data_IF_975627963690
#
_entry.id   IF_975627963690
#
_cell.length_a   1.000
_cell.length_b   1.000
_cell.length_c   1.000
_cell.angle_alpha   90.00
_cell.angle_beta   90.00
_cell.angle_gamma   90.00
#
_symmetry.space_group_name_H-M   'P 1'
#
loop_
_entity.id
_entity.type
_entity.pdbx_description
1 polymer ?
#
# COMPACT_ATOMS: atom_id res chain seq x y z
N UNK A 1 5.50 13.20 -12.25
CA UNK A 1 4.36 12.89 -10.95
C UNK A 1 4.54 13.54 -9.78
N UNK A 2 2.96 13.78 -9.33
CA UNK A 2 2.97 14.47 -7.82
C UNK A 2 2.83 13.58 -6.57
N UNK A 3 3.46 13.91 -5.74
CA UNK A 3 3.52 13.31 -4.50
C UNK A 3 2.45 14.16 -3.84
N UNK A 4 2.35 13.43 -2.26
CA UNK A 4 1.70 14.03 -1.26
C UNK A 4 2.61 15.45 -0.46
N UNK A 5 1.64 15.69 0.67
CA UNK A 5 2.82 16.90 1.76
C UNK A 5 2.05 16.82 2.78
N UNK A 6 3.78 16.25 3.52
CA UNK A 6 3.25 15.85 5.14
C UNK A 6 4.66 16.76 5.80
N UNK A 7 4.30 17.08 6.89
CA UNK A 7 4.80 18.13 7.34
C UNK A 7 5.87 19.46 6.69
N UNK A 8 5.49 19.80 5.94
CA UNK A 8 6.31 20.50 4.27
C UNK A 8 7.14 19.51 3.85
N UNK A 9 7.62 18.21 4.10
CA UNK A 9 8.30 17.66 2.78
C UNK A 9 7.32 17.11 2.12
N UNK A 10 7.69 16.89 0.82
CA UNK A 10 6.94 16.27 -0.26
C UNK A 10 7.18 14.43 -0.34
N UNK A 11 6.71 13.92 0.36
CA UNK A 11 6.53 12.20 -0.31
C UNK A 11 6.03 11.69 -1.73
N UNK A 12 6.88 11.29 -2.16
CA UNK A 12 6.76 10.29 -3.61
C UNK A 12 6.87 8.67 -3.82
N UNK A 13 7.64 8.06 -2.99
CA UNK A 13 7.67 6.76 -3.12
C UNK A 13 8.64 6.27 -1.77
N UNK A 14 8.33 5.03 -1.16
CA UNK A 14 8.87 4.34 0.10
C UNK A 14 9.57 3.32 -0.88
N UNK A 15 11.19 3.15 -1.08
CA UNK A 15 11.43 1.71 -1.15
C UNK A 15 11.97 0.66 0.14
N UNK A 16 11.53 -0.17 0.02
CA UNK A 16 12.29 -1.28 1.09
C UNK A 16 12.51 -2.97 0.57
N UNK A 17 13.49 -3.38 0.52
CA UNK A 17 13.87 -4.00 -0.51
C UNK A 17 13.37 -4.23 -1.99
N UNK A 18 12.69 -5.20 -2.13
CA UNK A 18 11.79 -5.44 -3.66
C UNK A 18 10.48 -4.76 -3.36
N UNK A 19 10.15 -4.41 -2.38
CA UNK A 19 9.08 -3.87 -2.30
C UNK A 19 9.13 -2.32 -2.51
N UNK A 20 7.87 -1.82 -2.97
CA UNK A 20 7.71 -0.32 -3.64
C UNK A 20 6.57 0.07 -3.25
N UNK A 21 6.73 1.21 -2.36
CA UNK A 21 5.12 1.79 -2.41
C UNK A 21 5.04 3.30 -2.52
N UNK A 22 4.08 3.78 -3.51
CA UNK A 22 4.27 5.05 -4.23
C UNK A 22 2.94 6.08 -3.56
N UNK A 23 3.14 7.41 -3.53
CA UNK A 23 2.32 8.12 -3.15
C UNK A 23 2.21 9.25 -4.03
N UNK A 24 1.12 9.30 -4.75
CA UNK A 24 0.47 9.49 -6.20
C UNK A 24 -0.65 10.87 -5.32
N UNK A 25 -0.62 11.98 -6.11
CA UNK A 25 -1.48 13.30 -6.26
C UNK A 25 -2.53 13.44 -7.62
N UNK A 26 -3.48 13.48 -7.57
CA UNK A 26 -4.45 13.98 -8.93
C UNK A 26 -4.07 12.25 -9.84
N UNK A 27 -4.98 11.20 -9.62
CA UNK A 27 -4.17 9.92 -10.17
C UNK A 27 -4.82 9.98 -11.87
N UNK A 28 -6.09 10.72 -12.02
CA UNK A 28 -6.53 11.09 -13.19
C UNK A 28 -5.12 11.16 -14.37
N UNK A 29 -4.36 12.41 -13.92
CA UNK A 29 -3.00 12.70 -14.73
C UNK A 29 -1.92 11.72 -14.00
N UNK A 30 -1.80 11.29 -13.41
CA UNK A 30 -0.54 11.10 -12.36
C UNK A 30 -0.46 9.46 -12.88
N UNK A 31 -1.59 8.32 -12.85
CA UNK A 31 -1.77 6.87 -13.01
C UNK A 31 -0.90 6.76 -14.57
N UNK A 32 -1.67 7.51 -15.93
CA UNK A 32 -1.13 7.29 -16.97
C UNK A 32 0.47 7.43 -17.19
N UNK A 33 0.57 8.56 -16.35
CA UNK A 33 2.05 8.92 -16.51
C UNK A 33 3.35 7.90 -15.60
N UNK A 34 2.65 7.21 -14.77
CA UNK A 34 3.12 6.56 -13.46
C UNK A 34 3.24 4.94 -14.45
N UNK A 35 2.42 4.48 -15.52
CA UNK A 35 2.67 3.37 -15.92
C UNK A 35 3.20 3.62 -17.29
N UNK A 36 3.62 4.37 -17.78
CA UNK A 36 4.64 4.83 -19.15
C UNK A 36 6.18 4.66 -18.28
N UNK A 37 6.30 5.28 -17.12
CA UNK A 37 7.37 5.25 -16.48
C UNK A 37 7.73 3.62 -16.10
N UNK A 38 6.86 3.20 -15.63
CA UNK A 38 7.49 1.77 -15.09
C UNK A 38 7.57 1.09 -16.34
N UNK A 39 7.17 0.97 -17.26
CA UNK A 39 7.18 0.15 -18.74
C UNK A 39 8.45 0.53 -19.24
N UNK A 40 8.60 2.05 -19.16
CA UNK A 40 9.77 2.37 -19.90
C UNK A 40 11.27 2.05 -19.36
N UNK A 41 10.88 1.96 -17.96
CA UNK A 41 12.16 1.72 -16.50
C UNK A 41 12.63 0.32 -16.81
N UNK A 42 11.68 -0.42 -17.05
CA UNK A 42 10.90 -1.97 -16.81
C UNK A 42 11.89 -2.38 -18.18
N UNK A 43 11.88 -1.93 -19.34
CA UNK A 43 12.47 -2.19 -20.28
C UNK A 43 13.68 -1.84 -20.24
N UNK A 44 14.49 -1.03 -19.92
CA UNK A 44 15.84 -0.52 -19.67
C UNK A 44 16.50 -1.67 -18.52
N UNK A 45 15.66 -1.98 -18.04
CA UNK A 45 16.07 -2.56 -16.57
C UNK A 45 15.90 -4.55 -16.58
N UNK A 46 15.32 -4.86 -17.37
CA UNK A 46 14.70 -5.83 -17.75
C UNK A 46 13.77 -5.96 -16.57
N UNK A 47 13.30 -5.57 -15.34
CA UNK A 47 12.02 -5.90 -14.70
C UNK A 47 10.91 -5.46 -15.23
N UNK A 48 9.64 -6.24 -14.27
CA UNK A 48 8.69 -6.58 -14.96
C UNK A 48 7.52 -5.80 -13.67
N UNK A 49 6.78 -5.06 -13.40
CA UNK A 49 5.94 -5.24 -12.52
C UNK A 49 4.72 -6.06 -12.61
N UNK A 50 4.68 -6.99 -11.53
CA UNK A 50 3.02 -7.72 -10.97
C UNK A 50 2.09 -6.61 -10.98
N UNK A 51 1.07 -6.60 -12.04
CA UNK A 51 0.30 -5.83 -12.01
C UNK A 51 -1.35 -7.44 -11.38
N UNK A 52 -1.00 -8.30 -11.37
CA UNK A 52 -1.91 -9.05 -10.30
C UNK A 52 -1.94 -8.92 -9.45
N UNK A 53 -0.23 -8.43 -8.72
CA UNK A 53 -0.37 -8.17 -6.74
C UNK A 53 0.01 -7.03 -6.90
N UNK A 54 -0.17 -5.67 -7.82
CA UNK A 54 -0.36 -4.26 -7.66
C UNK A 54 -1.88 -3.89 -6.91
N UNK A 55 -2.19 -3.55 -6.06
CA UNK A 55 -2.51 -2.91 -5.20
C UNK A 55 -2.63 -1.21 -4.95
N UNK A 56 -3.96 -0.78 -5.21
CA UNK A 56 -4.20 1.20 -4.96
C UNK A 56 -5.12 1.24 -3.98
N UNK A 57 -5.00 1.86 -2.90
CA UNK A 57 -6.30 2.25 -2.01
C UNK A 57 -6.32 4.16 -2.37
N UNK A 58 -7.85 4.17 -2.71
CA UNK A 58 -8.07 5.28 -2.90
C UNK A 58 -8.39 5.77 -1.48
N UNK A 59 -7.39 6.61 -0.79
CA UNK A 59 -7.25 7.13 0.74
C UNK A 59 -8.44 7.97 0.94
N UNK A 60 -8.57 9.44 -0.34
CA UNK A 60 -9.47 10.44 -0.12
C UNK A 60 -11.14 10.14 -0.91
N UNK A 61 -11.42 8.85 -0.94
CA UNK A 61 -12.19 8.38 -2.10
C UNK A 61 -12.53 9.56 -3.19
N UNK A 62 -11.72 10.07 -3.61
CA UNK A 62 -11.78 10.61 -4.77
C UNK A 62 -11.75 10.58 -6.17
N UNK A 63 -11.22 8.95 -6.31
CA UNK A 63 -10.70 8.50 -7.59
C UNK A 63 -12.03 8.15 -8.39
N UNK A 64 -12.30 8.48 -9.46
CA UNK A 64 -13.41 7.84 -9.98
C UNK A 64 -13.58 6.43 -10.59
N UNK A 65 -14.29 6.19 -10.63
CA UNK A 65 -14.44 4.61 -11.11
C UNK A 65 -13.84 4.47 -12.69
N UNK A 66 -13.83 5.09 -13.31
CA UNK A 66 -13.12 5.23 -15.31
C UNK A 66 -11.72 5.12 -14.57
N UNK A 67 -11.18 5.80 -13.55
CA UNK A 67 -9.64 5.62 -13.61
C UNK A 67 -9.33 4.76 -12.94
N UNK A 68 -9.84 4.12 -11.67
CA UNK A 68 -10.16 2.64 -11.41
C UNK A 68 -9.64 1.54 -12.34
N UNK A 69 -10.70 1.51 -13.55
CA UNK A 69 -11.11 0.88 -14.22
C UNK A 69 -9.86 1.15 -15.36
N UNK A 70 -9.31 1.74 -15.77
CA UNK A 70 -8.14 2.11 -16.95
C UNK A 70 -6.88 1.68 -16.04
N UNK A 71 -6.70 1.67 -14.57
CA UNK A 71 -5.01 1.79 -14.27
C UNK A 71 -5.21 0.20 -14.59
N UNK A 72 -5.88 -1.36 -14.78
CA UNK A 72 -5.52 -2.27 -14.43
C UNK A 72 -5.08 -2.48 -12.87
N UNK A 73 -5.04 -1.78 -12.24
CA UNK A 73 -4.59 -2.29 -10.53
C UNK A 73 -5.94 -2.75 -9.95
N UNK A 74 -5.51 -3.99 -8.81
CA UNK A 74 -6.38 -4.16 -7.65
C UNK A 74 -6.70 -2.61 -6.67
N UNK A 75 -7.83 -2.66 -6.53
CA UNK A 75 -8.75 -1.19 -5.48
C UNK A 75 -9.42 -1.97 -4.31
N UNK A 76 -8.67 -2.69 -3.48
CA UNK A 76 -9.17 -2.98 -2.34
C UNK A 76 -10.06 -1.98 -1.10
N UNK A 77 -11.27 -1.66 -1.31
CA UNK A 77 -11.54 -0.63 -0.62
C UNK A 77 -12.02 -0.46 1.35
N UNK A 78 -10.98 -1.64 1.78
CA UNK A 78 -11.04 -1.99 3.15
C UNK A 78 -9.85 -1.36 3.60
N UNK A 79 -8.57 -2.21 3.44
CA UNK A 79 -7.36 -1.84 3.21
C UNK A 79 -6.50 -2.55 2.18
N UNK A 80 -4.58 -2.24 2.55
CA UNK A 80 -3.76 -2.48 1.27
C UNK A 80 -3.09 -3.15 2.76
N UNK A 81 -2.11 -4.04 2.15
CA UNK A 81 -1.13 -5.20 2.99
C UNK A 81 0.14 -4.48 2.48
N UNK A 82 1.30 -4.16 3.15
CA UNK A 82 2.33 -3.49 3.48
C UNK A 82 3.24 -4.21 4.22
N UNK A 83 4.19 -4.87 4.05
CA UNK A 83 5.21 -5.39 4.83
C UNK A 83 4.82 -6.18 6.21
N UNK A 84 3.50 -6.91 5.81
CA UNK A 84 2.69 -7.98 6.88
C UNK A 84 1.94 -7.08 7.38
N UNK A 85 1.81 -5.67 7.32
CA UNK A 85 0.57 -4.56 7.97
C UNK A 85 -0.57 -4.41 7.19
N UNK A 86 -1.46 -4.52 7.27
CA UNK A 86 -2.42 -3.98 6.84
C UNK A 86 -2.88 -2.35 7.30
N UNK A 87 -2.86 -1.56 6.28
CA UNK A 87 -3.27 -0.13 6.19
C UNK A 87 -4.69 -0.22 5.67
N UNK A 88 -5.51 0.07 6.99
CA UNK A 88 -6.84 0.53 6.42
C UNK A 88 -6.91 2.02 5.87
N UNK A 89 -8.25 2.11 4.98
CA UNK A 89 -8.74 3.92 4.83
C UNK A 89 -8.76 4.37 5.80
N UNK A 90 -9.08 4.06 7.04
CA UNK A 90 -9.25 4.74 8.70
C UNK A 90 -8.14 4.44 9.49
N UNK A 91 -7.37 5.28 9.44
CA UNK A 91 -6.65 5.29 10.57
C UNK A 91 -6.65 4.50 11.89
N UNK A 92 -7.96 4.99 12.56
CA UNK A 92 -8.26 4.95 13.77
C UNK A 92 -8.89 2.91 13.83
N UNK A 93 -8.80 2.42 12.88
CA UNK A 93 -8.81 0.72 12.31
C UNK A 93 -7.33 0.33 12.57
N UNK A 94 -6.37 0.91 12.35
CA UNK A 94 -4.66 0.72 12.07
C UNK A 94 -4.60 -0.32 13.31
N UNK A 95 -4.74 0.38 14.34
CA UNK A 95 -4.11 -1.07 15.57
C UNK A 95 -5.37 -2.25 15.60
N UNK A 96 -6.73 -1.93 15.57
CA UNK A 96 -6.97 -3.23 16.15
C UNK A 96 -7.06 -3.90 14.38
N UNK A 97 -7.15 -3.86 13.58
CA UNK A 97 -6.82 -4.77 11.62
C UNK A 97 -5.09 -5.09 12.30
N UNK A 98 -4.45 -4.60 12.88
CA UNK A 98 -3.00 -5.33 13.27
C UNK A 98 -2.79 -6.37 14.48
N UNK A 99 -3.12 -5.54 15.66
CA UNK A 99 -2.03 -5.61 16.78
C UNK A 99 -3.19 -6.55 17.44
N UNK A 100 -4.78 -6.25 17.42
CA UNK A 100 -5.56 -6.43 18.54
C UNK A 100 -5.96 -8.24 17.79
N UNK A 101 -5.88 -8.55 15.97
CA UNK A 101 -5.89 -9.57 15.54
C UNK A 101 -4.28 -10.53 16.25
N UNK A 102 -3.09 -10.17 16.20
CA UNK A 102 -1.79 -10.81 16.37
C UNK A 102 -2.04 -10.79 17.73
N UNK A 103 -2.43 -10.32 18.83
CA UNK A 103 -2.45 -10.65 20.12
C UNK A 103 -3.56 -11.62 20.40
N UNK A 104 -4.50 -11.64 20.22
CA UNK A 104 -5.19 -12.78 19.93
C UNK A 104 -4.71 -13.68 19.53
N UNK A 105 -3.99 -13.85 18.57
CA UNK A 105 -3.41 -15.27 17.88
C UNK A 105 -2.70 -16.37 18.84
N UNK A 106 -1.25 -14.53 18.97
CA UNK A 106 -0.54 -15.56 20.15
C UNK A 106 -1.09 -15.69 21.54
N UNK A 107 -2.00 -15.06 21.92
CA UNK A 107 -3.02 -16.06 23.20
C UNK A 107 -3.18 -16.98 22.96
N UNK A 108 -3.59 -17.50 21.93
CA UNK A 108 -4.66 -18.49 21.62
C UNK A 108 -3.39 -19.68 21.11
N UNK A 109 -2.38 -19.47 20.93
CA UNK A 109 -1.35 -20.49 20.20
C UNK A 109 0.04 -20.15 20.59
N UNK A 110 0.27 -19.66 22.06
CA UNK A 110 1.49 -19.92 22.73
C UNK A 110 1.34 -19.01 24.06
N UNK A 111 1.45 -20.32 24.68
CA UNK A 111 1.73 -20.33 26.51
C UNK A 111 2.79 -20.00 27.03
N UNK A 112 3.06 -18.87 27.35
CA UNK A 112 4.09 -19.29 28.01
C UNK A 112 4.55 -19.06 29.24
N UNK A 113 5.06 -20.27 29.90
CA UNK A 113 4.73 -20.77 31.43
C UNK A 113 6.14 -19.98 31.97
N UNK A 114 5.76 -19.10 32.58
CA UNK A 114 7.04 -18.22 33.29
C UNK A 114 7.31 -19.55 34.61
N UNK A 115 8.11 -20.40 34.90
CA UNK A 115 8.28 -20.89 36.32
C UNK A 115 8.70 -20.41 37.37
N UNK A 116 8.52 -20.45 38.54
CA UNK A 116 9.09 -19.10 39.32
C UNK A 116 10.12 -19.64 39.53
N UNK A 117 11.48 -18.42 40.16
CA UNK A 117 12.84 -18.64 40.14
C UNK A 117 12.76 -19.02 41.49
#
# INVERSE_FOLDING_TARGET
>A
MKGIIINREKHKISLYADDVLLYLREPTSTIPYLKELISRYGYYSGYKVNVDKTEAMDVNSLVSESVKLQSGFKWPKEDIKYLGIYIPQSLHNLYDTNYNKMIRYITRHFFVLVLPT
#
